data_IF_978648205329
#
_entry.id   IF_978648205329
#
_cell.length_a   1.000
_cell.length_b   1.000
_cell.length_c   1.000
_cell.angle_alpha   90.00
_cell.angle_beta   90.00
_cell.angle_gamma   90.00
#
_symmetry.space_group_name_H-M   'P 1'
#
loop_
_entity.id
_entity.type
_entity.pdbx_description
1 polymer ?
#
# COMPACT_ATOMS: atom_id res chain seq x y z
N UNK A 1 50.94 -38.19 -22.35
CA UNK A 1 50.24 -37.42 -22.37
C UNK A 1 49.47 -36.65 -23.68
N UNK A 2 48.54 -36.77 -24.12
CA UNK A 2 48.23 -36.33 -25.24
C UNK A 2 47.17 -35.43 -25.41
N UNK A 3 47.60 -34.14 -26.53
CA UNK A 3 47.31 -32.65 -26.61
C UNK A 3 45.55 -32.91 -26.31
N UNK A 4 44.95 -33.82 -27.33
CA UNK A 4 43.29 -33.75 -26.13
C UNK A 4 43.23 -34.16 -25.00
N UNK A 5 43.63 -34.98 -23.90
CA UNK A 5 43.33 -34.98 -22.56
C UNK A 5 44.30 -33.02 -22.04
N UNK A 6 45.01 -32.70 -22.93
CA UNK A 6 45.19 -31.65 -21.94
C UNK A 6 43.63 -30.56 -22.06
N UNK A 7 43.21 -30.65 -23.41
CA UNK A 7 42.34 -29.96 -23.81
C UNK A 7 40.56 -30.33 -22.90
N UNK A 8 40.65 -31.29 -22.69
CA UNK A 8 39.71 -32.08 -21.84
C UNK A 8 39.78 -31.43 -20.72
N UNK A 9 40.61 -31.36 -20.09
CA UNK A 9 41.02 -31.21 -18.57
C UNK A 9 40.82 -29.25 -18.56
N UNK A 10 41.22 -28.40 -19.20
CA UNK A 10 41.14 -27.30 -19.14
C UNK A 10 40.00 -26.50 -19.58
N UNK A 11 39.04 -27.40 -19.95
CA UNK A 11 37.51 -27.59 -20.56
C UNK A 11 36.99 -27.79 -19.19
N UNK A 12 36.58 -28.76 -18.38
CA UNK A 12 36.84 -29.31 -17.18
C UNK A 12 37.10 -28.19 -15.97
N UNK A 13 37.91 -27.51 -16.24
CA UNK A 13 38.28 -26.68 -14.86
C UNK A 13 37.73 -25.35 -15.22
N UNK A 14 37.12 -25.08 -16.49
CA UNK A 14 36.59 -23.95 -16.84
C UNK A 14 35.36 -23.63 -16.65
N UNK A 15 34.60 -24.61 -16.76
CA UNK A 15 33.26 -25.26 -16.46
C UNK A 15 33.20 -25.29 -14.83
N UNK A 16 33.71 -25.95 -14.16
CA UNK A 16 34.16 -26.02 -12.64
C UNK A 16 33.97 -24.59 -12.20
N UNK A 17 34.82 -24.00 -12.48
CA UNK A 17 34.67 -22.45 -12.39
C UNK A 17 33.61 -21.46 -12.65
N UNK A 18 33.34 -21.86 -14.00
CA UNK A 18 32.09 -20.93 -14.06
C UNK A 18 30.55 -21.61 -13.68
N UNK A 19 30.53 -22.71 -13.26
CA UNK A 19 30.13 -23.60 -12.25
C UNK A 19 29.49 -22.77 -10.40
N UNK A 20 31.18 -22.77 -10.37
CA UNK A 20 31.18 -22.15 -8.82
C UNK A 20 31.25 -20.60 -8.80
N UNK A 21 31.16 -19.85 -9.80
CA UNK A 21 31.21 -18.65 -9.72
C UNK A 21 29.32 -18.37 -10.05
N UNK A 22 28.43 -19.04 -10.62
CA UNK A 22 27.52 -18.88 -10.93
C UNK A 22 26.51 -19.49 -9.77
N UNK A 23 27.09 -20.33 -9.14
CA UNK A 23 26.91 -20.35 -7.47
C UNK A 23 27.27 -19.49 -6.66
N UNK A 24 28.27 -19.27 -6.37
CA UNK A 24 28.82 -17.82 -6.17
C UNK A 24 27.56 -16.65 -5.99
N UNK A 25 27.06 -16.59 -7.03
CA UNK A 25 26.60 -15.03 -7.79
C UNK A 25 25.27 -15.44 -7.27
N UNK A 26 24.60 -16.96 -7.36
CA UNK A 26 23.15 -17.10 -6.99
C UNK A 26 22.59 -17.23 -4.97
N UNK A 27 24.28 -17.52 -4.63
CA UNK A 27 24.27 -17.27 -3.17
C UNK A 27 24.36 -15.78 -2.40
N UNK A 28 24.28 -14.99 -2.83
CA UNK A 28 24.20 -13.51 -2.81
C UNK A 28 22.79 -12.82 -2.76
N UNK A 29 21.48 -13.77 -2.77
CA UNK A 29 20.39 -12.90 -2.17
C UNK A 29 20.52 -12.25 -1.31
N UNK A 30 21.01 -10.91 -0.93
CA UNK A 30 20.91 -9.84 0.15
C UNK A 30 20.01 -10.32 1.22
N UNK A 31 20.69 -10.36 2.54
CA UNK A 31 19.58 -10.88 3.83
C UNK A 31 18.69 -9.60 3.97
N UNK A 32 18.25 -8.16 2.79
CA UNK A 32 17.90 -7.25 3.23
C UNK A 32 16.45 -7.26 3.44
N UNK A 33 16.07 -6.55 4.46
CA UNK A 33 14.48 -6.61 4.70
C UNK A 33 14.28 -4.98 4.96
N UNK A 34 12.87 -4.69 3.92
CA UNK A 34 12.72 -3.60 3.71
C UNK A 34 11.38 -3.33 4.43
N UNK A 35 10.87 -2.15 5.03
CA UNK A 35 9.08 -2.31 5.23
C UNK A 35 9.31 -0.84 4.68
N UNK A 36 7.84 -0.82 4.37
CA UNK A 36 6.77 0.27 4.06
C UNK A 36 6.09 0.65 4.64
N UNK A 37 5.58 1.44 5.34
CA UNK A 37 4.72 2.24 5.76
C UNK A 37 3.95 3.46 5.38
N UNK A 38 2.13 3.16 5.03
CA UNK A 38 1.21 3.73 4.59
C UNK A 38 0.46 4.46 5.63
N UNK A 39 0.32 5.93 6.06
CA UNK A 39 -0.64 6.03 7.13
C UNK A 39 -2.06 6.35 6.47
N UNK A 40 -3.16 5.41 7.11
CA UNK A 40 -4.47 4.93 6.61
C UNK A 40 -5.20 6.18 6.29
N UNK A 41 -5.76 7.08 5.32
CA UNK A 41 -6.43 7.88 5.11
C UNK A 41 -6.14 9.27 5.76
N UNK A 42 -4.54 9.71 5.71
CA UNK A 42 -3.98 10.21 6.75
C UNK A 42 -4.62 11.56 7.20
N UNK A 43 -4.88 12.49 5.95
CA UNK A 43 -5.66 14.09 6.01
C UNK A 43 -6.70 13.51 6.97
N UNK A 44 -7.87 12.60 6.80
CA UNK A 44 -8.75 12.61 7.43
C UNK A 44 -8.84 12.59 8.34
N UNK A 45 -7.77 11.29 8.84
CA UNK A 45 -7.66 10.62 10.42
C UNK A 45 -7.04 12.09 11.08
N UNK A 46 -6.18 12.82 10.65
CA UNK A 46 -6.11 13.96 11.42
C UNK A 46 -7.05 14.91 11.18
N UNK A 47 -7.95 14.62 10.44
CA UNK A 47 -8.61 15.86 11.05
C UNK A 47 -10.35 15.11 12.00
N UNK A 48 -10.16 13.74 11.66
CA UNK A 48 -11.16 13.57 12.71
C UNK A 48 -10.13 13.63 14.59
N UNK A 49 -8.78 13.47 14.52
CA UNK A 49 -8.21 13.19 15.64
C UNK A 49 -8.41 14.64 16.02
N UNK A 50 -8.44 15.78 15.53
CA UNK A 50 -8.59 17.13 16.08
C UNK A 50 -9.89 17.48 16.52
N UNK A 51 -10.53 16.68 16.39
CA UNK A 51 -12.13 17.16 16.09
C UNK A 51 -12.53 16.07 17.86
N UNK A 52 -11.49 14.80 18.07
CA UNK A 52 -12.15 14.05 19.60
C UNK A 52 -12.73 13.30 18.44
N UNK A 53 -12.85 12.98 17.49
CA UNK A 53 -13.55 11.73 16.76
C UNK A 53 -12.67 10.45 16.34
N UNK A 54 -13.24 9.21 15.93
CA UNK A 54 -12.49 8.46 15.89
C UNK A 54 -12.24 8.02 14.06
N UNK A 55 -11.70 7.64 13.70
CA UNK A 55 -11.40 7.66 11.99
C UNK A 55 -12.09 6.66 11.55
N UNK A 56 -12.00 5.37 12.21
CA UNK A 56 -12.66 4.23 11.64
C UNK A 56 -13.95 4.55 11.64
N UNK A 57 -14.58 4.69 12.53
CA UNK A 57 -16.09 5.03 12.72
C UNK A 57 -16.89 6.68 12.18
N UNK A 58 -16.04 7.58 11.83
CA UNK A 58 -16.50 8.72 11.47
C UNK A 58 -16.68 8.46 9.93
N UNK A 59 -17.78 8.90 9.21
CA UNK A 59 -17.65 9.63 8.08
C UNK A 59 -17.39 11.51 7.94
N UNK A 60 -16.38 11.48 7.31
CA UNK A 60 -15.38 12.70 6.51
C UNK A 60 -14.61 12.71 5.10
N UNK A 61 -14.80 13.44 4.39
CA UNK A 61 -13.74 14.31 3.58
C UNK A 61 -12.90 15.09 4.08
N UNK A 62 -11.31 15.43 3.83
CA UNK A 62 -11.07 16.74 3.24
C UNK A 62 -10.98 17.10 1.83
N UNK A 63 -12.02 18.29 2.02
CA UNK A 63 -12.28 19.47 0.55
C UNK A 63 -12.33 20.82 1.18
N UNK A 64 -12.10 21.49 -0.11
CA UNK A 64 -12.05 23.09 -0.18
C UNK A 64 -13.45 23.06 -0.87
N UNK A 65 -14.15 23.33 0.55
CA UNK A 65 -15.52 24.12 -0.07
C UNK A 65 -15.77 25.72 -0.62
N UNK A 66 -14.42 26.43 -0.61
CA UNK A 66 -14.46 27.56 -1.70
C UNK A 66 -14.51 27.23 -2.83
N UNK A 67 -13.91 26.07 -3.53
CA UNK A 67 -14.29 25.94 -4.57
C UNK A 67 -15.33 25.22 -5.41
N UNK A 68 -15.58 24.84 -6.66
CA UNK A 68 -16.79 24.12 -6.99
C UNK A 68 -16.51 22.29 -6.50
N UNK A 69 -17.94 21.82 -6.35
CA UNK A 69 -18.06 20.59 -6.29
C UNK A 69 -17.50 19.42 -7.32
N UNK A 70 -16.76 20.00 -8.14
CA UNK A 70 -15.26 19.29 -9.09
C UNK A 70 -14.39 19.22 -8.11
N UNK A 71 -13.76 19.98 -6.80
CA UNK A 71 -12.72 19.89 -6.44
C UNK A 71 -12.74 18.41 -6.06
N UNK A 72 -11.47 17.80 -6.02
CA UNK A 72 -10.78 16.69 -5.85
C UNK A 72 -10.59 17.34 -4.14
N UNK A 73 -11.38 16.17 -3.26
CA UNK A 73 -11.12 15.85 -1.89
C UNK A 73 -9.74 14.91 -1.68
N UNK A 74 -8.93 15.42 -1.34
CA UNK A 74 -7.67 15.33 -0.87
C UNK A 74 -7.12 13.98 0.42
N UNK A 75 -8.57 13.66 0.86
CA UNK A 75 -8.65 12.27 2.06
C UNK A 75 -10.07 12.42 2.25
N UNK A 76 -10.65 10.47 2.31
CA UNK A 76 -11.71 10.08 2.81
C UNK A 76 -11.73 9.49 3.73
N UNK A 77 -12.19 9.58 4.95
CA UNK A 77 -11.64 8.56 6.06
C UNK A 77 -12.50 7.19 6.05
N UNK A 78 -11.63 6.27 6.94
CA UNK A 78 -11.73 4.64 6.61
C UNK A 78 -13.06 4.38 6.59
N UNK A 79 -14.13 4.63 7.54
CA UNK A 79 -15.44 4.84 7.46
C UNK A 79 -16.24 5.00 6.37
N UNK A 80 -16.03 5.90 5.94
CA UNK A 80 -16.66 6.70 4.64
C UNK A 80 -16.23 5.72 3.57
N UNK A 81 -15.02 5.33 3.00
CA UNK A 81 -14.40 4.45 2.15
C UNK A 81 -15.35 2.98 2.00
N UNK A 82 -15.53 2.39 3.20
CA UNK A 82 -16.69 1.27 3.38
C UNK A 82 -17.73 1.46 2.37
N UNK A 83 -18.55 2.59 1.93
CA UNK A 83 -19.35 2.75 1.38
C UNK A 83 -19.06 2.50 0.01
N UNK A 84 -17.97 2.40 -0.08
CA UNK A 84 -17.52 2.36 -2.09
C UNK A 84 -17.14 3.82 -2.68
N UNK A 85 -17.07 4.53 -1.62
CA UNK A 85 -16.17 6.14 -2.37
C UNK A 85 -14.82 5.78 -1.92
N UNK A 86 -14.23 6.08 -3.10
CA UNK A 86 -12.95 6.06 -3.36
C UNK A 86 -11.86 6.73 -2.68
N UNK A 87 -10.52 7.01 -2.44
CA UNK A 87 -9.50 7.77 -1.70
C UNK A 87 -9.95 8.93 -2.25
N UNK A 88 -9.61 9.57 -3.39
CA UNK A 88 -9.46 11.00 -3.68
C UNK A 88 -10.77 11.20 -4.80
N UNK A 89 -11.70 11.38 -4.86
CA UNK A 89 -13.20 11.65 -5.54
C UNK A 89 -13.24 13.04 -5.80
N UNK A 90 -14.07 13.09 -6.37
CA UNK A 90 -14.51 14.76 -6.48
C UNK A 90 -15.49 15.12 -5.51
N UNK A 91 -15.80 15.81 -4.99
CA UNK A 91 -16.76 16.02 -3.81
C UNK A 91 -18.24 15.67 -4.44
N UNK A 92 -17.88 16.57 -5.56
CA UNK A 92 -19.81 16.09 -6.61
C UNK A 92 -19.87 14.45 -6.20
N UNK A 93 -19.02 13.58 -6.52
CA UNK A 93 -19.32 12.14 -6.86
C UNK A 93 -19.69 11.75 -5.35
N UNK A 94 -18.97 11.99 -3.79
CA UNK A 94 -19.16 12.14 -2.66
C UNK A 94 -20.45 12.34 -2.29
N UNK A 95 -21.27 13.48 -2.41
CA UNK A 95 -22.60 13.91 -2.48
C UNK A 95 -23.69 12.55 -3.85
N UNK A 96 -23.07 12.32 -4.75
CA UNK A 96 -23.90 11.70 -5.70
C UNK A 96 -24.42 9.89 -5.08
N UNK A 97 -23.04 9.34 -4.55
CA UNK A 97 -22.97 8.19 -3.91
C UNK A 97 -23.14 8.44 -2.59
N UNK A 98 -23.41 9.36 -1.50
CA UNK A 98 -24.34 9.27 -0.38
C UNK A 98 -26.00 9.60 -0.84
N UNK A 99 -26.05 9.83 -2.09
CA UNK A 99 -27.50 10.40 -2.17
C UNK A 99 -28.07 8.91 -2.67
N UNK A 100 -27.26 7.98 -3.40
CA UNK A 100 -27.68 6.59 -3.73
C UNK A 100 -27.51 5.95 -2.52
N UNK A 101 -26.78 5.74 -1.46
CA UNK A 101 -27.24 5.24 -0.09
C UNK A 101 -28.13 5.20 0.84
N UNK A 102 -28.64 7.06 1.09
CA UNK A 102 -29.51 7.28 1.61
C UNK A 102 -30.94 6.53 0.60
N UNK A 103 -30.84 6.93 -0.82
CA UNK A 103 -32.38 5.91 -1.18
C UNK A 103 -31.99 4.33 -1.10
N UNK A 104 -30.97 3.99 -0.86
CA UNK A 104 -30.85 2.28 -0.37
C UNK A 104 -31.42 2.26 1.13
N UNK A 105 -31.09 2.89 1.66
CA UNK A 105 -31.06 2.98 3.25
C UNK A 105 -32.62 3.75 3.62
N UNK A 106 -33.42 4.36 2.80
CA UNK A 106 -34.88 4.48 2.91
C UNK A 106 -36.14 3.55 2.70
N UNK A 107 -35.07 2.43 1.15
CA UNK A 107 -36.22 1.21 1.16
C UNK A 107 -36.53 0.34 2.48
N UNK A 108 -35.33 0.37 3.42
CA UNK A 108 -34.92 -0.91 4.19
C UNK A 108 -35.84 -0.29 5.29
N UNK A 109 -35.66 1.39 5.92
CA UNK A 109 -36.24 2.32 7.16
C UNK A 109 -37.63 2.10 7.16
N UNK A 110 -37.81 2.06 8.41
CA UNK A 110 -39.74 1.68 9.33
C UNK A 110 -40.04 2.74 8.69
N UNK A 111 -41.53 2.18 7.75
CA UNK A 111 -42.07 3.21 7.04
C UNK A 111 -41.98 4.03 5.37
N UNK A 112 -40.75 3.90 5.29
CA UNK A 112 -39.53 3.84 4.32
C UNK A 112 -39.04 5.45 4.23
N UNK A 113 -38.94 5.68 5.21
CA UNK A 113 -38.72 7.33 5.67
C UNK A 113 -37.40 7.33 6.58
N UNK A 114 -36.60 7.89 6.26
CA UNK A 114 -35.20 8.79 7.54
C UNK A 114 -35.57 9.64 7.76
N UNK A 115 -35.65 9.11 9.13
CA UNK A 115 -36.12 10.57 9.98
C UNK A 115 -35.22 11.54 10.63
N UNK A 116 -33.94 11.10 10.74
CA UNK A 116 -32.76 12.18 11.10
C UNK A 116 -31.18 11.69 10.31
N UNK A 117 -29.92 12.22 10.18
CA UNK A 117 -28.58 12.02 9.65
C UNK A 117 -27.76 11.24 11.15
N UNK A 118 -26.62 10.88 10.46
CA UNK A 118 -25.52 10.84 11.37
C UNK A 118 -24.28 10.74 10.58
N UNK A 119 -23.13 10.86 11.05
CA UNK A 119 -22.05 10.74 10.43
C UNK A 119 -21.56 9.16 11.12
N UNK A 120 -21.46 9.45 12.13
CA UNK A 120 -21.02 7.76 12.75
C UNK A 120 -21.78 6.56 12.33
N UNK A 121 -20.38 5.80 12.27
CA UNK A 121 -20.74 3.96 10.63
C UNK A 121 -21.52 3.64 12.19
N UNK A 122 -21.23 3.35 13.52
CA UNK A 122 -21.76 2.18 14.10
C UNK A 122 -23.18 2.48 14.49
N UNK A 123 -23.91 4.07 15.05
CA UNK A 123 -24.82 4.74 14.91
C UNK A 123 -25.67 4.53 13.18
N UNK A 124 -25.41 4.51 12.23
CA UNK A 124 -25.81 4.26 11.29
C UNK A 124 -26.07 2.65 11.08
N UNK A 125 -25.38 1.83 11.51
CA UNK A 125 -25.38 0.05 11.80
C UNK A 125 -26.69 -0.20 12.38
N UNK A 126 -26.59 0.09 13.39
CA UNK A 126 -27.66 0.16 14.73
C UNK A 126 -29.14 1.06 14.55
N UNK A 127 -29.23 2.03 13.90
CA UNK A 127 -30.21 2.74 13.10
C UNK A 127 -30.59 2.63 11.64
N UNK A 128 -31.21 2.23 11.44
CA UNK A 128 -32.12 2.01 9.81
C UNK A 128 -32.78 3.17 9.35
N UNK A 129 -33.14 3.79 10.48
CA UNK A 129 -33.55 5.10 10.24
C UNK A 129 -32.98 6.12 9.78
N UNK A 130 -32.03 6.21 10.42
CA UNK A 130 -30.53 7.40 9.80
C UNK A 130 -30.38 7.52 8.65
N UNK A 131 -30.21 8.49 7.76
CA UNK A 131 -29.22 8.96 6.61
C UNK A 131 -27.80 8.94 7.03
N UNK A 132 -27.17 8.88 6.28
CA UNK A 132 -25.79 8.87 5.99
C UNK A 132 -25.44 10.31 5.75
N UNK A 133 -24.68 10.64 6.80
CA UNK A 133 -24.05 11.92 6.65
C UNK A 133 -22.51 12.26 6.60
N UNK A 134 -21.92 13.34 6.64
CA UNK A 134 -20.73 13.03 6.73
C UNK A 134 -20.03 14.53 7.26
N UNK A 135 -19.10 14.83 7.28
CA UNK A 135 -18.45 15.98 7.78
C UNK A 135 -17.42 16.25 6.70
N UNK A 136 -17.28 17.38 5.67
CA UNK A 136 -16.46 18.16 4.80
C UNK A 136 -15.35 19.25 6.09
N UNK A 137 -13.94 19.11 6.05
CA UNK A 137 -13.22 19.31 6.34
C UNK A 137 -12.09 20.18 5.64
N UNK A 138 -12.11 21.28 5.58
CA UNK A 138 -11.25 22.08 4.94
C UNK A 138 -9.66 21.65 5.47
N UNK A 139 -8.95 21.81 4.47
CA UNK A 139 -8.10 21.99 4.20
C UNK A 139 -7.07 22.33 5.08
N UNK A 140 -5.78 21.38 5.74
CA UNK A 140 -5.35 22.02 6.59
C UNK A 140 -3.17 21.82 6.68
N UNK A 141 -2.78 21.87 5.63
CA UNK A 141 -1.37 21.27 5.05
C UNK A 141 -0.62 21.42 6.24
N UNK A 142 -0.84 22.71 6.80
CA UNK A 142 0.35 22.88 8.12
C UNK A 142 0.48 21.82 9.13
N UNK A 143 -1.06 22.03 9.30
CA UNK A 143 -1.14 21.03 10.58
C UNK A 143 -0.65 19.22 9.93
N UNK A 144 -0.92 18.66 8.59
CA UNK A 144 -0.77 17.43 8.42
C UNK A 144 1.00 17.35 8.43
N UNK A 145 1.64 18.65 7.88
CA UNK A 145 2.71 18.40 8.05
C UNK A 145 3.70 18.73 10.02
N UNK A 146 2.85 19.10 10.46
CA UNK A 146 3.25 18.62 12.25
C UNK A 146 2.69 17.60 12.47
N UNK A 147 1.76 16.76 12.05
CA UNK A 147 1.96 15.54 12.16
C UNK A 147 2.52 14.44 11.65
N UNK A 148 2.78 14.76 10.45
CA UNK A 148 3.81 13.99 9.69
C UNK A 148 5.18 13.77 10.25
N UNK A 149 5.59 15.08 10.91
CA UNK A 149 6.90 15.07 11.69
C UNK A 149 7.09 14.49 13.05
N UNK A 150 5.68 14.73 13.60
CA UNK A 150 5.54 13.89 14.86
C UNK A 150 6.00 12.27 14.76
N UNK A 151 4.96 12.12 13.71
CA UNK A 151 5.15 10.05 13.53
C UNK A 151 6.60 9.81 12.84
N UNK A 152 7.40 11.07 12.25
CA UNK A 152 8.72 10.74 11.61
C UNK A 152 9.47 10.91 13.07
N UNK A 153 9.22 11.51 14.23
CA UNK A 153 9.71 11.45 15.20
C UNK A 153 9.82 10.25 16.13
N UNK A 154 8.18 9.47 15.98
CA UNK A 154 8.41 8.18 16.52
C UNK A 154 8.98 7.05 15.91
N UNK A 155 9.14 6.96 14.47
CA UNK A 155 10.14 5.82 13.55
C UNK A 155 12.05 6.38 14.62
N UNK A 156 11.76 7.12 14.20
CA UNK A 156 13.18 7.80 15.30
C UNK A 156 13.74 7.37 16.48
N UNK A 157 12.77 6.74 17.22
CA UNK A 157 12.92 5.66 18.26
C UNK A 157 13.35 4.67 18.29
N UNK A 158 13.26 3.86 17.22
CA UNK A 158 13.80 2.74 16.64
C UNK A 158 14.59 2.63 15.34
N UNK A 159 14.47 3.33 14.79
CA UNK A 159 15.70 3.47 13.32
C UNK A 159 16.79 4.43 13.33
N UNK A 160 17.48 4.25 12.65
CA UNK A 160 18.54 5.59 12.55
C UNK A 160 17.82 6.77 11.20
N UNK A 161 18.17 7.39 11.05
CA UNK A 161 17.78 8.64 10.57
C UNK A 161 17.98 8.17 8.66
N UNK A 162 19.22 7.53 8.55
CA UNK A 162 19.76 7.42 7.40
C UNK A 162 19.17 6.02 6.62
N UNK A 163 18.56 5.26 7.54
CA UNK A 163 17.78 3.72 7.18
C UNK A 163 16.36 4.51 7.05
N UNK A 164 15.52 5.25 7.05
CA UNK A 164 14.57 6.11 6.79
C UNK A 164 14.41 6.98 5.55
N UNK A 165 13.78 6.61 4.44
CA UNK A 165 13.48 7.36 2.99
C UNK A 165 12.31 7.92 3.70
N UNK A 166 11.67 8.83 3.72
CA UNK A 166 10.38 9.49 3.70
C UNK A 166 10.35 9.70 1.97
N UNK A 167 9.32 9.15 1.91
CA UNK A 167 8.44 8.95 0.36
C UNK A 167 7.87 10.14 0.19
N UNK A 168 6.61 10.24 0.81
CA UNK A 168 5.96 11.19 1.20
C UNK A 168 5.66 11.41 2.57
N UNK A 169 4.22 12.56 2.78
CA UNK A 169 3.88 13.13 4.12
C UNK A 169 3.27 11.96 5.04
N UNK A 170 2.81 10.75 4.59
CA UNK A 170 2.51 9.43 4.73
C UNK A 170 2.62 8.36 4.73
N UNK A 171 4.02 8.25 3.63
CA UNK A 171 4.48 6.76 3.73
C UNK A 171 6.06 7.26 3.71
N UNK A 172 6.78 6.31 4.26
CA UNK A 172 8.19 5.73 4.53
C UNK A 172 8.39 4.67 4.09
N UNK A 173 9.78 4.13 3.63
CA UNK A 173 10.41 3.05 3.59
C UNK A 173 11.41 2.92 4.32
N UNK A 174 11.75 1.80 4.81
CA UNK A 174 13.00 1.79 6.09
C UNK A 174 13.84 0.65 5.75
N UNK A 175 14.81 0.79 5.80
CA UNK A 175 15.67 -0.75 6.04
C UNK A 175 16.21 -1.41 7.36
N UNK A 176 15.28 -2.28 7.36
CA UNK A 176 15.60 -3.08 9.04
C UNK A 176 16.16 -4.01 8.60
N UNK A 177 17.40 -4.66 7.99
CA UNK A 177 18.24 -4.90 8.02
C UNK A 177 19.23 -5.43 8.96
N UNK A 178 19.27 -4.46 9.72
CA UNK A 178 20.70 -4.83 10.91
C UNK A 178 19.74 -4.90 12.31
N UNK A 179 18.87 -4.30 12.36
CA UNK A 179 17.54 -3.79 13.50
C UNK A 179 17.31 -5.27 14.31
N UNK A 180 16.85 -6.21 13.25
CA UNK A 180 16.03 -6.97 14.04
C UNK A 180 17.15 -8.68 14.86
N UNK A 181 18.26 -8.24 14.70
CA UNK A 181 19.65 -8.68 16.29
C UNK A 181 19.07 -7.12 17.14
N UNK A 182 19.44 -6.24 17.00
CA UNK A 182 19.24 -5.60 18.09
C UNK A 182 17.77 -5.75 18.90
N UNK A 183 16.77 -5.61 18.10
CA UNK A 183 15.77 -5.58 19.08
C UNK A 183 15.31 -6.93 19.21
N UNK A 184 16.01 -8.08 18.66
CA UNK A 184 15.43 -9.77 19.33
C UNK A 184 13.98 -9.81 18.76
N UNK A 185 13.67 -8.94 17.53
CA UNK A 185 11.77 -8.86 17.11
C UNK A 185 12.35 -9.42 15.80
N UNK A 186 11.02 -9.98 15.42
CA UNK A 186 10.80 -10.28 13.31
C UNK A 186 10.39 -9.02 12.90
N UNK A 187 10.71 -8.62 11.70
CA UNK A 187 10.09 -7.78 10.81
C UNK A 187 8.94 -7.12 11.33
N UNK A 188 8.04 -8.44 11.16
CA UNK A 188 5.79 -7.55 11.70
C UNK A 188 6.36 -7.19 13.04
N UNK A 189 6.78 -8.28 13.77
CA UNK A 189 6.79 -7.66 15.21
C UNK A 189 7.62 -6.07 15.86
N UNK A 190 8.44 -5.69 15.30
CA UNK A 190 8.93 -4.19 15.16
C UNK A 190 7.56 -3.08 14.56
N UNK A 191 7.81 -3.91 12.94
CA UNK A 191 7.03 -3.01 12.14
C UNK A 191 5.58 -2.61 13.31
N UNK A 192 4.96 -3.42 13.64
CA UNK A 192 3.86 -3.34 14.49
C UNK A 192 4.05 -3.11 15.63
N UNK A 193 4.43 -2.56 16.13
CA UNK A 193 5.21 -2.14 17.29
C UNK A 193 5.44 -0.50 17.21
N UNK A 194 6.41 -0.05 15.89
CA UNK A 194 5.98 1.40 15.51
C UNK A 194 4.52 1.87 14.93
N UNK A 195 4.11 0.91 14.64
CA UNK A 195 2.72 1.53 13.96
C UNK A 195 1.60 1.76 15.07
N UNK A 196 1.77 0.72 16.20
CA UNK A 196 1.12 1.11 17.75
C UNK A 196 1.19 2.13 18.48
N UNK A 197 2.74 3.19 18.26
CA UNK A 197 2.93 4.03 18.84
C UNK A 197 2.47 4.90 18.18
N UNK A 198 2.26 4.66 16.78
CA UNK A 198 1.97 5.88 16.10
C UNK A 198 0.26 6.08 16.23
N UNK A 199 -0.91 4.94 16.71
CA UNK A 199 -1.79 5.05 16.53
C UNK A 199 -1.73 5.52 17.88
N UNK A 200 -1.33 4.95 19.24
CA UNK A 200 -1.39 5.46 20.54
C UNK A 200 -1.24 7.13 20.42
N UNK A 201 -0.24 7.73 19.83
CA UNK A 201 0.38 9.64 19.72
C UNK A 201 -0.59 9.87 18.69
N UNK A 202 -1.34 9.74 17.67
CA UNK A 202 -1.63 10.76 16.88
C UNK A 202 -2.82 9.85 16.35
N UNK A 203 -3.66 9.07 16.77
CA UNK A 203 -4.46 8.38 16.50
C UNK A 203 -4.91 8.01 15.30
N UNK A 204 -3.32 7.62 14.31
CA UNK A 204 -3.92 7.40 12.92
C UNK A 204 -3.29 5.86 12.64
N UNK A 205 -3.84 5.10 12.62
CA UNK A 205 -3.71 3.82 12.11
C UNK A 205 -3.02 3.42 10.25
N UNK A 206 -2.13 2.40 10.28
CA UNK A 206 -1.19 2.26 8.94
C UNK A 206 -1.32 1.00 8.63
N UNK A 207 -1.08 1.18 7.29
CA UNK A 207 -0.63 -0.57 6.35
C UNK A 207 0.86 -0.64 6.12
N UNK A 208 1.22 -1.78 6.57
CA UNK A 208 2.53 -2.07 5.95
C UNK A 208 2.84 -3.32 5.41
N UNK A 209 4.08 -3.20 4.83
CA UNK A 209 4.45 -3.81 3.86
C UNK A 209 5.78 -4.41 3.96
N UNK A 210 6.29 -5.46 3.80
CA UNK A 210 7.64 -6.11 4.42
C UNK A 210 8.27 -6.76 3.02
N UNK A 211 9.45 -6.57 2.52
CA UNK A 211 10.06 -7.18 1.30
C UNK A 211 11.76 -7.18 1.49
N UNK A 212 12.29 -8.00 0.43
CA UNK A 212 13.67 -8.38 -0.01
C UNK A 212 14.38 -7.16 -0.19
N UNK A 213 13.24 -6.16 -0.58
CA UNK A 213 13.98 -4.84 -1.80
C UNK A 213 12.73 -3.84 -1.57
N UNK A 214 12.87 -2.64 -1.85
CA UNK A 214 11.93 -1.60 -1.77
C UNK A 214 10.81 -2.06 -2.82
N UNK A 215 10.73 -2.52 -4.21
CA UNK A 215 9.48 -2.88 -4.66
C UNK A 215 8.93 -4.11 -3.98
N UNK A 216 9.10 -5.33 -3.23
CA UNK A 216 8.55 -6.15 -2.65
C UNK A 216 7.95 -5.28 -1.78
N UNK A 217 8.61 -4.98 -0.91
CA UNK A 217 7.63 -3.95 0.49
C UNK A 217 6.58 -3.07 0.18
N UNK A 218 6.97 -2.36 -1.02
CA UNK A 218 6.06 -1.68 -1.33
C UNK A 218 4.59 -2.35 -2.12
N UNK A 219 4.99 -3.49 -2.88
CA UNK A 219 4.11 -4.15 -3.28
C UNK A 219 3.18 -4.97 -2.56
N UNK A 220 4.17 -5.51 -1.53
CA UNK A 220 3.13 -6.19 -0.45
C UNK A 220 2.17 -5.16 0.25
N UNK A 221 2.70 -4.02 0.85
CA UNK A 221 1.88 -3.14 1.25
C UNK A 221 0.81 -2.63 0.37
N UNK A 222 0.72 -2.40 -1.36
CA UNK A 222 -0.77 -1.48 -1.71
C UNK A 222 -1.09 -2.79 -2.40
N UNK A 223 -0.93 -4.09 -2.49
CA UNK A 223 -1.73 -5.08 -2.91
C UNK A 223 -2.17 -6.36 -1.92
N UNK A 224 -0.84 -6.80 -1.29
CA UNK A 224 -1.72 -8.07 -0.44
C UNK A 224 -2.25 -7.60 0.54
N UNK A 225 -1.40 -6.35 1.40
CA UNK A 225 -2.29 -6.30 2.55
C UNK A 225 -3.69 -5.64 2.52
N UNK A 226 -3.80 -4.81 1.71
CA UNK A 226 -5.55 -4.56 1.08
C UNK A 226 -6.09 -5.56 1.27
N UNK A 227 -6.12 -7.11 1.22
CA UNK A 227 -6.36 -8.32 0.96
C UNK A 227 -6.45 -8.96 2.25
N UNK A 228 -5.84 -8.76 3.12
CA UNK A 228 -5.90 -9.09 4.93
C UNK A 228 -6.77 -8.57 5.51
N UNK A 229 -7.36 -9.14 6.51
CA UNK A 229 -8.36 -8.53 7.44
C UNK A 229 -7.64 -7.26 8.36
N UNK A 230 -8.04 -6.60 8.36
CA UNK A 230 -7.24 -5.43 9.85
C UNK A 230 -7.61 -6.00 11.50
N UNK A 231 -6.50 -6.07 11.88
CA UNK A 231 -6.51 -6.06 13.31
C UNK A 231 -7.01 -5.54 14.01
N UNK A 232 -7.46 -5.76 15.54
CA UNK A 232 -8.67 -4.31 16.11
C UNK A 232 -7.95 -2.95 16.09
N UNK A 233 -7.11 -3.04 15.69
CA UNK A 233 -6.76 -1.76 15.75
C UNK A 233 -6.48 -1.43 14.23
N UNK A 234 -7.01 -1.81 13.16
CA UNK A 234 -7.24 -1.38 11.93
C UNK A 234 -6.46 -1.19 11.35
N UNK A 235 -5.11 -1.91 11.48
CA UNK A 235 -3.81 -2.38 10.83
C UNK A 235 -3.96 -3.49 10.25
N UNK A 236 -2.50 -3.54 8.72
CA UNK A 236 -2.72 -4.40 8.16
C UNK A 236 -1.12 -4.55 7.95
N UNK A 237 -0.60 -5.55 7.75
CA UNK A 237 0.73 -6.29 7.36
C UNK A 237 1.16 -7.54 6.62
N UNK A 238 1.73 -7.75 5.47
CA UNK A 238 1.63 -8.10 4.37
C UNK A 238 3.28 -7.94 4.74
N UNK A 239 3.87 -9.57 4.13
CA UNK A 239 4.87 -9.73 3.78
C UNK A 239 5.47 -10.52 2.02
N UNK A 240 6.10 -10.07 1.35
CA UNK A 240 6.61 -10.96 0.08
C UNK A 240 8.17 -10.99 0.10
N UNK A 241 8.37 -11.59 -0.60
CA UNK A 241 9.97 -12.79 -1.38
C UNK A 241 9.60 -12.65 -3.02
N UNK A 242 10.69 -12.99 -3.41
CA UNK A 242 10.11 -12.93 -4.63
C UNK A 242 9.74 -14.24 -5.15
N UNK A 243 9.62 -15.85 -4.20
CA UNK A 243 8.92 -16.74 -4.30
C UNK A 243 7.74 -16.03 -4.32
N UNK A 244 7.25 -15.61 -3.06
CA UNK A 244 5.40 -15.63 -3.19
C UNK A 244 5.16 -14.61 -3.62
N UNK A 245 5.90 -13.51 -4.07
CA UNK A 245 5.48 -12.32 -5.30
C UNK A 245 5.44 -13.07 -6.57
N UNK A 246 6.03 -14.00 -6.90
CA UNK A 246 5.61 -14.88 -8.33
C UNK A 246 4.27 -16.05 -8.39
N UNK A 247 3.91 -16.63 -7.05
CA UNK A 247 3.46 -17.41 -6.58
C UNK A 247 1.76 -16.67 -6.99
N UNK A 248 1.63 -15.72 -6.12
CA UNK A 248 0.46 -14.79 -5.37
C UNK A 248 0.27 -13.24 -6.71
N UNK A 249 1.15 -13.25 -6.65
CA UNK A 249 0.76 -11.64 -8.15
C UNK A 249 1.56 -11.75 -9.22
N UNK A 250 1.98 -12.74 -9.88
CA UNK A 250 2.31 -12.81 -11.28
C UNK A 250 0.90 -13.08 -12.45
N UNK A 251 0.36 -13.63 -11.84
CA UNK A 251 -1.42 -13.41 -12.37
C UNK A 251 -2.06 -12.25 -11.98
N UNK A 252 -1.88 -11.30 -11.05
CA UNK A 252 -2.67 -10.05 -10.71
C UNK A 252 -2.87 -9.51 -11.45
N UNK A 253 -4.11 -8.66 -11.81
CA UNK A 253 -4.70 -8.01 -12.57
C UNK A 253 -5.32 -6.77 -11.55
N UNK A 254 -5.56 -5.62 -11.81
CA UNK A 254 -5.11 -4.80 -13.40
C UNK A 254 -3.59 -4.43 -12.91
N UNK A 255 -1.94 -4.22 -13.83
CA UNK A 255 -1.05 -3.95 -13.98
C UNK A 255 -0.83 -2.63 -13.24
N UNK A 256 -2.17 -1.64 -13.24
CA UNK A 256 -2.16 -0.04 -12.58
C UNK A 256 -2.29 -0.45 -11.07
N UNK A 257 -2.83 -1.47 -10.51
CA UNK A 257 -2.33 -1.74 -8.76
C UNK A 257 -0.94 -1.98 -8.75
N UNK A 258 0.11 -2.40 -9.73
CA UNK A 258 1.62 -2.14 -9.32
C UNK A 258 2.02 -1.05 -9.42
N UNK A 259 3.40 -0.69 -8.37
CA UNK A 259 3.68 0.68 -7.83
C UNK A 259 4.87 0.52 -9.30
N UNK A 260 4.41 2.24 -9.92
CA UNK A 260 4.75 2.83 -10.85
C UNK A 260 3.98 2.35 -12.30
N UNK A 261 3.36 1.19 -11.96
CA UNK A 261 2.38 1.50 -13.70
C UNK A 261 1.28 2.14 -13.98
N UNK A 262 1.22 2.96 -14.58
CA UNK A 262 -0.05 3.92 -14.54
C UNK A 262 -0.38 3.56 -15.55
N UNK A 263 -1.67 4.14 -16.04
CA UNK A 263 -2.27 3.47 -17.18
C UNK A 263 -2.15 3.78 -18.40
N UNK A 264 -1.28 4.76 -18.79
CA UNK A 264 -0.14 4.56 -20.05
C UNK A 264 0.43 3.39 -20.13
N UNK A 265 1.38 2.73 -19.00
CA UNK A 265 2.30 2.02 -19.21
C UNK A 265 1.29 0.89 -19.61
N UNK A 266 0.07 0.40 -18.63
CA UNK A 266 -1.02 -0.77 -18.51
C UNK A 266 -1.37 -0.69 -19.88
N UNK A 267 -2.13 -0.05 -20.80
CA UNK A 267 -2.65 0.45 -21.84
C UNK A 267 -1.67 -0.18 -23.25
N UNK A 268 -0.19 0.36 -22.62
CA UNK A 268 0.78 -0.36 -23.78
C UNK A 268 0.76 -1.40 -23.71
N UNK A 269 1.47 -2.03 -22.75
CA UNK A 269 1.69 -3.18 -22.55
C UNK A 269 0.46 -4.37 -22.75
N UNK A 270 -1.06 -4.14 -22.48
CA UNK A 270 -1.95 -4.72 -22.75
C UNK A 270 -1.95 -4.82 -24.49
N UNK A 271 -1.90 -3.74 -24.77
CA UNK A 271 -1.66 -3.74 -26.69
C UNK A 271 -0.69 -4.71 -27.28
N UNK A 272 0.65 -4.73 -26.56
CA UNK A 272 1.36 -5.78 -26.66
C UNK A 272 0.78 -7.19 -26.48
N UNK A 273 -0.57 -7.36 -25.98
CA UNK A 273 -0.81 -8.91 -25.09
C UNK A 273 -0.04 -9.16 -23.86
N UNK A 274 0.57 -8.08 -23.06
CA UNK A 274 1.10 -8.72 -21.84
C UNK A 274 -0.18 -8.13 -20.46
N UNK A 275 -0.83 -8.77 -20.17
CA UNK A 275 -1.75 -8.28 -19.30
C UNK A 275 -1.36 -8.46 -17.54
N UNK A 276 -0.27 -8.76 -17.20
CA UNK A 276 0.46 -9.48 -16.01
C UNK A 276 1.72 -9.47 -15.90
N UNK A 277 2.14 -8.95 -14.73
CA UNK A 277 3.52 -9.15 -14.71
C UNK A 277 4.59 -10.30 -14.51
N UNK A 278 3.65 -11.91 -14.64
CA UNK A 278 4.21 -12.86 -14.97
C UNK A 278 4.43 -13.24 -16.49
N UNK A 279 3.41 -12.25 -17.08
CA UNK A 279 3.79 -11.95 -19.24
C UNK A 279 5.02 -10.88 -19.37
N UNK A 280 5.15 -10.23 -18.76
CA UNK A 280 6.38 -9.06 -18.78
C UNK A 280 7.50 -9.97 -18.43
N UNK A 281 7.73 -10.76 -17.11
CA UNK A 281 8.88 -11.29 -16.99
C UNK A 281 9.07 -12.36 -18.22
N UNK A 282 7.94 -13.22 -18.39
CA UNK A 282 8.50 -14.69 -19.76
C UNK A 282 8.88 -13.79 -21.19
N UNK A 283 8.17 -12.07 -21.24
CA UNK A 283 8.85 -11.79 -22.20
C UNK A 283 10.15 -11.36 -22.15
N UNK A 284 10.74 -11.10 -21.00
CA UNK A 284 11.75 -10.64 -21.00
C UNK A 284 12.50 -11.77 -20.30
N UNK A 285 12.32 -12.52 -20.53
CA UNK A 285 13.13 -14.20 -20.47
C UNK A 285 13.21 -14.82 -21.91
N UNK A 286 12.57 -13.81 -22.76
CA UNK A 286 12.17 -15.27 -24.40
C UNK A 286 13.29 -15.72 -24.32
N UNK A 287 12.68 -16.94 -25.30
CA UNK A 287 14.09 -17.35 -26.64
C UNK A 287 14.17 -16.38 -27.51
N UNK A 288 14.99 -17.00 -28.45
CA UNK A 288 15.68 -16.13 -29.41
C UNK A 288 14.09 -15.70 -30.55
N UNK A 289 13.06 -16.51 -30.60
CA UNK A 289 12.03 -16.32 -31.24
C UNK A 289 10.66 -15.52 -30.80
N UNK A 290 10.74 -15.32 -29.41
CA UNK A 290 9.65 -14.42 -29.03
C UNK A 290 10.32 -12.86 -29.44
N UNK A 291 8.90 -11.89 -29.80
CA UNK A 291 9.07 -10.33 -30.00
C UNK A 291 9.63 -9.87 -28.51
N UNK A 292 11.20 -10.18 -28.02
CA UNK A 292 11.76 -9.02 -26.81
C UNK A 292 11.84 -7.89 -27.14
N UNK A 293 11.66 -6.95 -26.54
CA UNK A 293 11.42 -5.23 -26.99
C UNK A 293 12.09 -4.99 -25.72
N UNK A 294 13.29 -4.73 -25.78
CA UNK A 294 13.71 -3.34 -24.63
C UNK A 294 13.05 -1.91 -24.61
N UNK A 295 12.60 -1.82 -25.65
CA UNK A 295 12.11 -0.27 -25.38
C UNK A 295 10.91 -0.65 -24.52
N UNK A 296 10.60 -1.45 -25.01
CA UNK A 296 9.08 -1.63 -23.99
C UNK A 296 8.83 -2.08 -22.58
N UNK A 297 10.35 -2.34 -21.84
CA UNK A 297 10.86 -2.00 -20.60
C UNK A 297 11.52 -1.18 -20.03
#
# INVERSE_FOLDING_TARGET
>A
MNRMEQGMAMQSEFEKKNTSVLQKSVSATSDHIYLAIDLKSFYASVECRERGLDPLITNLVVADLSRTEKTICLAVSPALKEYGIPGRPRLFQVIQKVQEINRRRARVAPNHKLTSVSFDASELDICPNLALDYIVAAPRMRLYMEYSTQIYHIYLRYIAPEDIHVYSIDEVFIDLTHYMRIYGKTPEELARTMMEDVLYETGTTATAGIGSNLYLCKVAMDIEAKHLEPDANGMRIARLDEHSYRERLWNHRPLTDFWRVGPGYAKKLEQAGLYTMGDIARCSLGEERDPYNEEML
#
